data_IF_437203542088
#
_entry.id   IF_437203542088
#
_cell.length_a   1.000
_cell.length_b   1.000
_cell.length_c   1.000
_cell.angle_alpha   90.00
_cell.angle_beta   90.00
_cell.angle_gamma   90.00
#
_symmetry.space_group_name_H-M   'P 1'
#
loop_
_entity.id
_entity.type
_entity.pdbx_description
1 polymer ?
#
# COMPACT_ATOMS: atom_id res chain seq x y z
N UNK A 1 -7.32 26.63 -21.59
CA UNK A 1 -6.72 26.55 -20.23
C UNK A 1 -6.09 25.33 -20.38
N UNK A 2 -4.92 25.03 -20.49
CA UNK A 2 -4.23 23.57 -19.99
C UNK A 2 -3.51 23.49 -18.33
N UNK A 3 -4.46 22.05 -18.54
CA UNK A 3 -3.84 22.06 -17.22
C UNK A 3 -3.13 20.63 -17.03
N UNK A 4 -2.33 21.00 -15.92
CA UNK A 4 -1.41 19.39 -15.47
C UNK A 4 -1.20 18.85 -14.52
N UNK A 5 -1.43 17.83 -14.39
CA UNK A 5 -2.13 17.12 -12.38
C UNK A 5 -0.02 17.11 -12.39
N UNK A 6 -0.50 17.45 -11.42
CA UNK A 6 1.24 17.11 -10.59
C UNK A 6 1.33 16.17 -9.80
N UNK A 7 1.71 14.58 -10.32
CA UNK A 7 1.81 13.25 -9.83
C UNK A 7 1.91 13.26 -8.45
N UNK A 8 3.39 13.34 -8.22
CA UNK A 8 3.52 13.60 -6.43
C UNK A 8 3.06 13.97 -5.43
N UNK A 9 2.92 15.10 -5.55
CA UNK A 9 2.40 15.99 -4.65
C UNK A 9 0.57 15.36 -4.20
N UNK A 10 -0.09 15.24 -5.59
CA UNK A 10 -1.42 14.64 -5.56
C UNK A 10 -1.17 13.17 -4.97
N UNK A 11 -0.01 12.56 -5.12
CA UNK A 11 0.18 10.71 -4.42
C UNK A 11 0.31 10.83 -2.74
N UNK A 12 1.20 11.90 -2.94
CA UNK A 12 0.90 12.47 -1.60
C UNK A 12 -0.24 12.75 -0.40
N UNK A 13 -0.60 13.66 -1.20
CA UNK A 13 -1.73 14.13 -0.35
C UNK A 13 -2.90 12.92 -0.33
N UNK A 14 -3.53 12.56 -1.34
CA UNK A 14 -4.14 11.05 -1.38
C UNK A 14 -3.43 10.09 -0.41
N UNK A 15 -2.30 10.10 0.25
CA UNK A 15 -1.50 8.87 1.08
C UNK A 15 -2.36 9.77 2.17
N UNK A 16 -1.74 10.81 2.72
CA UNK A 16 -2.13 11.34 3.61
C UNK A 16 -3.75 11.30 4.29
N UNK A 17 -4.68 11.84 3.02
CA UNK A 17 -5.66 11.72 3.43
C UNK A 17 -6.34 10.95 3.75
N UNK A 18 -5.68 9.56 3.46
CA UNK A 18 -6.48 8.10 3.18
C UNK A 18 -7.39 7.62 4.83
N UNK A 19 -6.23 8.86 5.65
CA UNK A 19 -6.14 7.46 7.11
C UNK A 19 -7.63 7.78 7.99
N UNK A 20 -7.74 7.05 8.12
CA UNK A 20 -9.43 6.59 8.70
C UNK A 20 -10.63 6.41 7.65
N UNK A 21 -10.12 6.22 6.52
CA UNK A 21 -11.13 5.73 5.32
C UNK A 21 -11.25 4.60 5.46
N UNK A 22 -12.83 4.40 5.20
CA UNK A 22 -13.10 3.35 5.67
C UNK A 22 -13.49 2.55 3.64
N UNK A 23 -12.77 3.38 2.85
CA UNK A 23 -13.01 2.63 0.84
C UNK A 23 -12.12 1.54 0.77
N UNK A 24 -11.02 1.36 2.49
CA UNK A 24 -10.45 -0.01 1.75
C UNK A 24 -10.78 -1.09 2.38
N UNK A 25 -12.08 -1.28 3.30
CA UNK A 25 -12.05 -1.78 4.31
C UNK A 25 -12.85 -3.50 3.84
N UNK A 26 -13.39 -3.19 2.00
CA UNK A 26 -13.99 -4.15 1.53
C UNK A 26 -13.51 -4.20 0.36
N UNK A 27 -13.10 -5.86 -0.17
CA UNK A 27 -12.85 -6.24 -1.57
C UNK A 27 -13.57 -7.65 -1.74
N UNK A 28 -14.67 -7.15 -2.67
CA UNK A 28 -15.40 -8.78 -2.98
C UNK A 28 -14.74 -9.39 -3.98
N UNK A 29 -14.61 -10.47 -3.70
CA UNK A 29 -14.05 -11.73 -4.99
C UNK A 29 -14.74 -12.85 -4.78
N UNK A 30 -15.08 -13.48 -5.86
CA UNK A 30 -15.46 -15.02 -5.89
C UNK A 30 -14.07 -16.31 -5.38
N UNK A 31 -14.44 -16.91 -4.49
CA UNK A 31 -13.91 -18.21 -4.12
C UNK A 31 -14.68 -19.38 -3.86
N UNK A 32 -13.95 -20.22 -5.09
CA UNK A 32 -15.04 -21.59 -5.90
C UNK A 32 -16.36 -21.47 -5.73
N UNK A 33 -16.69 -20.40 -6.33
CA UNK A 33 -17.76 -19.81 -6.54
C UNK A 33 -19.02 -19.20 -5.73
N UNK A 34 -17.83 -19.02 -4.45
CA UNK A 34 -18.94 -18.46 -3.93
C UNK A 34 -17.84 -15.92 -3.13
N UNK A 35 -19.71 -16.20 -3.37
CA UNK A 35 -18.96 -14.61 -3.02
C UNK A 35 -18.62 -14.19 -1.17
N UNK A 36 -17.13 -14.04 -1.07
CA UNK A 36 -16.29 -13.11 0.02
C UNK A 36 -15.77 -12.41 -0.04
N UNK A 37 -16.08 -11.45 0.78
CA UNK A 37 -15.15 -10.19 1.54
C UNK A 37 -13.57 -11.01 1.38
N UNK A 38 -12.98 -10.62 0.93
CA UNK A 38 -11.46 -10.94 0.90
C UNK A 38 -10.51 -10.50 1.89
N UNK A 39 -10.95 -9.05 2.20
CA UNK A 39 -10.35 -8.08 3.33
C UNK A 39 -10.96 -8.23 4.92
N UNK A 40 -12.07 -9.06 4.93
CA UNK A 40 -12.60 -9.16 6.39
C UNK A 40 -12.48 -7.82 7.13
N UNK A 41 -13.28 -7.15 6.29
CA UNK A 41 -13.95 -5.71 6.98
C UNK A 41 -12.97 -4.89 7.70
N UNK A 42 -12.08 -5.23 6.61
CA UNK A 42 -10.31 -4.26 6.47
C UNK A 42 -9.20 -4.85 7.06
N UNK A 43 -9.83 -6.06 7.71
CA UNK A 43 -8.29 -7.06 8.53
C UNK A 43 -7.16 -7.77 7.89
N UNK A 44 -7.86 -7.75 6.53
CA UNK A 44 -6.17 -8.15 5.79
C UNK A 44 -6.34 -6.57 4.66
N UNK A 45 -6.24 -5.86 4.52
CA UNK A 45 -6.37 -4.66 3.75
C UNK A 45 -5.38 -4.56 3.44
N UNK A 46 -4.22 -4.36 4.22
CA UNK A 46 -2.93 -3.72 3.82
C UNK A 46 -2.34 -3.87 2.35
N UNK A 47 -2.57 -4.83 1.77
CA UNK A 47 -2.45 -4.76 0.30
C UNK A 47 -3.13 -4.15 -0.71
N UNK A 48 -4.62 -4.06 -0.48
CA UNK A 48 -5.82 -3.81 -1.28
C UNK A 48 -5.51 -2.09 -0.95
N UNK A 49 -5.12 -1.78 0.30
CA UNK A 49 -5.19 -0.39 0.38
C UNK A 49 -3.85 0.45 -0.42
N UNK A 50 -2.75 -0.17 -0.31
CA UNK A 50 -1.57 0.61 -1.00
C UNK A 50 -1.90 0.07 -3.05
N UNK A 51 -2.59 -0.85 -3.38
CA UNK A 51 -2.23 -1.38 -4.84
C UNK A 51 -3.80 -0.48 -5.25
N UNK A 52 -4.28 -0.16 -4.24
CA UNK A 52 -5.87 1.06 -4.69
C UNK A 52 -5.32 2.45 -5.15
N UNK A 53 -4.58 2.69 -3.85
CA UNK A 53 -3.79 3.69 -4.30
C UNK A 53 -3.01 3.95 -5.36
N UNK A 54 -2.08 3.21 -5.55
CA UNK A 54 -0.86 3.10 -6.63
C UNK A 54 -2.02 2.87 -8.01
N UNK A 55 -2.92 2.02 -7.53
CA UNK A 55 -3.90 1.99 -9.54
C UNK A 55 -4.10 2.88 -9.63
N UNK A 56 -4.72 4.09 -8.90
CA UNK A 56 -5.30 5.13 -9.01
C UNK A 56 -4.55 6.43 -10.24
N UNK A 57 -3.01 5.98 -9.94
CA UNK A 57 -1.81 6.32 -10.62
C UNK A 57 -1.39 5.67 -11.82
N UNK A 58 -1.93 4.56 -12.28
CA UNK A 58 -1.79 3.31 -13.45
C UNK A 58 -1.14 3.77 -14.55
N UNK A 59 -1.92 5.38 -14.63
CA UNK A 59 -1.16 6.22 -15.61
C UNK A 59 0.22 6.58 -16.25
N UNK A 60 1.14 6.33 -14.98
CA UNK A 60 2.40 6.60 -14.70
C UNK A 60 2.93 5.42 -14.48
N UNK A 61 2.37 4.21 -14.77
CA UNK A 61 2.71 2.82 -14.80
C UNK A 61 2.84 2.42 -12.62
N UNK A 62 2.45 2.52 -12.09
CA UNK A 62 2.56 2.32 -10.54
C UNK A 62 2.43 1.21 -10.55
N UNK A 63 1.26 0.83 -10.69
CA UNK A 63 1.47 -0.93 -10.90
C UNK A 63 -0.17 -1.51 -12.26
N UNK A 64 -0.29 -2.41 -12.29
CA UNK A 64 -0.91 -2.80 -13.27
C UNK A 64 -2.54 -3.16 -13.10
N UNK A 65 -2.20 -3.97 -11.78
CA UNK A 65 -3.57 -4.62 -10.89
C UNK A 65 -3.78 -4.04 -10.21
N UNK A 66 -5.46 -4.44 -9.36
CA UNK A 66 -5.27 -4.46 -8.01
C UNK A 66 -4.73 -5.72 -7.23
N UNK A 67 -4.42 -5.69 -5.97
CA UNK A 67 -3.96 -6.74 -5.40
C UNK A 67 -4.74 -6.89 -3.99
N UNK A 68 -5.27 -8.15 -3.24
CA UNK A 68 -5.41 -8.25 -1.82
C UNK A 68 -4.43 -8.63 -0.99
N UNK A 69 -3.33 -9.69 -2.08
CA UNK A 69 -2.44 -10.11 -1.24
C UNK A 69 -0.37 -9.65 -1.82
N UNK A 70 -0.35 -9.24 -0.18
CA UNK A 70 1.34 -8.88 -0.63
C UNK A 70 1.78 -9.53 -1.85
N UNK A 71 2.52 -10.55 -1.47
CA UNK A 71 3.32 -11.12 -2.30
C UNK A 71 2.79 -10.69 -4.12
N UNK A 72 1.79 -10.88 -4.63
CA UNK A 72 0.77 -10.49 -5.59
C UNK A 72 1.21 -8.72 -5.80
N UNK A 73 0.75 -8.07 -5.05
CA UNK A 73 1.25 -6.69 -5.12
C UNK A 73 3.46 -6.84 -5.50
N UNK A 74 3.91 -7.30 -4.40
CA UNK A 74 5.21 -7.02 -4.86
C UNK A 74 5.81 -7.34 -5.84
N UNK A 75 5.39 -8.31 -7.02
CA UNK A 75 5.75 -8.96 -7.70
C UNK A 75 5.27 -8.14 -8.71
N UNK A 76 3.65 -7.38 -9.01
CA UNK A 76 3.05 -6.16 -10.17
C UNK A 76 4.38 -5.01 -10.10
N UNK A 77 4.59 -4.15 -8.71
CA UNK A 77 5.24 -3.40 -8.35
C UNK A 77 6.54 -3.67 -9.11
N UNK A 78 7.58 -4.96 -9.10
CA UNK A 78 8.84 -5.27 -9.43
C UNK A 78 8.68 -5.07 -10.86
N UNK A 79 7.66 -5.73 -11.48
CA UNK A 79 7.49 -5.55 -12.91
C UNK A 79 6.97 -4.45 -13.63
N UNK A 80 6.51 -3.57 -12.65
CA UNK A 80 5.93 -2.06 -13.15
C UNK A 80 7.15 -0.95 -13.05
N UNK A 81 8.24 -1.30 -12.46
CA UNK A 81 9.05 -0.96 -12.26
C UNK A 81 10.15 -0.27 -11.09
N UNK A 82 9.28 -0.85 -10.27
CA UNK A 82 9.58 -0.78 -8.67
C UNK A 82 11.09 -0.94 -8.44
N UNK A 83 11.90 -0.40 -7.57
CA UNK A 83 13.08 -1.18 -7.35
C UNK A 83 13.67 -0.55 -5.87
N UNK A 84 14.44 -1.80 -4.95
CA UNK A 84 14.56 -1.39 -3.82
C UNK A 84 15.76 -0.63 -3.50
N UNK A 85 15.20 0.19 -2.51
CA UNK A 85 16.27 1.69 -1.72
C UNK A 85 16.53 0.61 -0.27
N UNK A 86 17.95 1.91 0.15
CA UNK A 86 18.08 1.49 1.17
C UNK A 86 17.71 2.12 2.06
N UNK A 87 17.47 3.74 2.06
CA UNK A 87 16.70 4.93 2.72
C UNK A 87 15.24 5.40 2.49
N UNK A 88 14.32 5.17 3.32
CA UNK A 88 13.41 6.15 3.14
C UNK A 88 13.07 7.01 2.10
N UNK A 89 12.13 7.02 1.09
CA UNK A 89 11.80 8.24 0.68
C UNK A 89 10.70 9.01 0.84
N UNK A 90 9.92 10.09 0.69
CA UNK A 90 8.70 10.07 1.28
C UNK A 90 7.56 9.29 0.11
N UNK A 91 6.80 8.93 0.09
CA UNK A 91 5.85 7.92 -0.50
C UNK A 91 6.22 6.92 -1.15
N UNK A 92 7.63 6.08 -0.33
CA UNK A 92 8.12 5.02 -0.72
C UNK A 92 7.07 4.41 -0.17
N UNK A 93 7.18 3.12 -0.53
CA UNK A 93 6.15 1.72 0.11
C UNK A 93 8.04 0.74 0.87
N UNK A 94 6.90 0.69 2.36
CA UNK A 94 7.53 -0.18 3.36
C UNK A 94 6.99 -1.40 3.26
N UNK A 95 7.86 -2.61 3.28
CA UNK A 95 7.56 -4.19 2.94
C UNK A 95 8.11 -4.61 4.71
N UNK A 96 7.18 -4.93 5.54
CA UNK A 96 7.68 -5.77 7.18
C UNK A 96 7.58 -6.70 6.98
N UNK A 97 8.07 -7.58 7.88
CA UNK A 97 8.22 -8.85 8.05
C UNK A 97 7.32 -9.18 8.53
N UNK A 98 7.00 -10.82 8.08
CA UNK A 98 6.10 -11.49 9.04
C UNK A 98 5.68 -11.42 10.04
N UNK A 99 4.75 -10.76 11.03
CA UNK A 99 4.59 -10.70 12.39
C UNK A 99 3.49 -12.32 12.87
N UNK A 100 3.62 -12.72 13.29
CA UNK A 100 2.40 -13.77 14.11
C UNK A 100 1.73 -12.98 14.88
N UNK A 101 0.33 -12.82 14.72
CA UNK A 101 -0.61 -12.18 15.16
C UNK A 101 -1.88 -13.00 15.25
N UNK A 102 -2.41 -13.69 16.95
CA UNK A 102 -3.52 -14.55 16.07
C UNK A 102 -3.67 -15.70 15.73
N UNK A 103 -2.65 -16.45 15.61
CA UNK A 103 -2.39 -17.61 14.52
C UNK A 103 -1.96 -17.77 13.36
N UNK A 104 -2.07 -16.21 13.11
CA UNK A 104 -1.89 -16.13 11.42
C UNK A 104 -0.63 -15.05 11.43
N UNK A 105 0.57 -15.26 10.40
CA UNK A 105 1.57 -14.94 9.63
C UNK A 105 0.64 -13.62 8.94
N UNK A 106 0.83 -12.85 8.59
CA UNK A 106 0.80 -11.77 8.08
C UNK A 106 1.75 -10.80 7.49
N UNK A 107 2.17 -10.45 6.30
CA UNK A 107 3.09 -9.49 5.79
C UNK A 107 2.06 -8.01 6.01
N UNK A 108 3.01 -7.51 5.72
CA UNK A 108 2.54 -6.18 6.09
C UNK A 108 3.15 -4.77 5.03
N UNK A 109 2.14 -4.21 4.32
CA UNK A 109 2.67 -3.04 3.52
C UNK A 109 2.12 -1.44 3.96
N UNK A 110 2.89 -0.49 3.37
CA UNK A 110 2.32 0.78 3.91
C UNK A 110 3.35 1.91 3.15
N UNK A 111 2.99 2.51 2.85
CA UNK A 111 3.63 4.27 2.58
C UNK A 111 4.56 4.97 3.84
N UNK A 112 5.94 5.17 3.02
CA UNK A 112 6.40 6.17 4.23
C UNK A 112 6.10 7.52 3.90
N UNK A 113 5.55 8.26 4.93
CA UNK A 113 5.22 9.40 4.84
C UNK A 113 5.96 10.79 5.65
N UNK A 114 7.41 10.39 6.08
CA UNK A 114 8.57 11.48 6.63
C UNK A 114 8.28 11.26 8.03
N UNK A 115 9.92 12.02 8.47
CA UNK A 115 9.92 11.65 10.21
C UNK A 115 9.45 10.41 10.99
N UNK A 116 10.01 9.75 10.09
CA UNK A 116 10.03 8.58 10.84
C UNK A 116 8.14 8.00 10.89
N UNK A 117 7.64 8.71 10.60
CA UNK A 117 6.03 7.65 10.00
C UNK A 117 5.55 6.84 8.96
N UNK A 118 4.64 6.65 8.50
CA UNK A 118 4.30 5.40 8.03
C UNK A 118 2.41 5.31 7.97
N UNK A 119 2.23 5.47 7.07
CA UNK A 119 0.50 5.04 6.85
C UNK A 119 0.42 3.63 6.37
N UNK A 120 -0.63 2.90 7.22
CA UNK A 120 -0.84 1.54 6.47
C UNK A 120 -2.05 1.02 7.50
N UNK A 121 -2.41 -0.21 6.87
CA UNK A 121 -3.65 -0.60 7.16
C UNK A 121 -3.89 -1.20 8.73
N UNK A 122 -4.92 -0.52 9.29
CA UNK A 122 -4.79 -1.24 10.69
C UNK A 122 -5.42 -2.28 10.90
N UNK A 123 -5.11 -3.58 11.36
CA UNK A 123 -6.26 -4.62 11.24
C UNK A 123 -6.94 -4.61 12.50
N UNK A 124 -7.40 -3.98 13.39
CA UNK A 124 -8.52 -3.45 14.31
C UNK A 124 -9.39 -3.02 14.15
N UNK A 125 -8.94 -1.68 13.74
CA UNK A 125 -10.13 -1.10 13.13
C UNK A 125 -10.25 -0.65 11.88
N UNK A 126 -9.65 -1.92 11.03
CA UNK A 126 -9.78 -2.05 9.37
C UNK A 126 -9.47 -0.82 8.36
N UNK A 127 -8.78 0.64 9.04
CA UNK A 127 -8.76 1.40 8.33
C UNK A 127 -7.17 2.24 8.28
N UNK A 128 -6.82 2.78 7.01
CA UNK A 128 -5.21 3.31 7.02
C UNK A 128 -5.48 3.95 8.67
N UNK A 129 -4.26 3.89 8.89
CA UNK A 129 -3.88 4.95 10.14
C UNK A 129 -2.02 5.26 10.19
N UNK A 130 -1.75 6.61 10.33
CA UNK A 130 -0.09 6.91 10.39
C UNK A 130 0.13 6.46 11.89
N UNK A 131 1.33 5.88 11.88
CA UNK A 131 2.57 4.90 13.20
C UNK A 131 3.54 5.00 12.61
N UNK A 132 3.86 5.35 13.29
CA UNK A 132 5.51 4.75 13.65
C UNK A 132 6.15 3.94 12.65
N UNK A 133 7.22 4.15 11.73
CA UNK A 133 7.37 2.89 11.15
C UNK A 133 8.96 2.24 11.76
N UNK A 134 8.80 1.02 12.07
CA UNK A 134 9.57 0.32 12.69
C UNK A 134 11.03 -0.38 11.78
N UNK A 135 12.16 0.11 11.57
CA UNK A 135 12.99 0.02 10.60
C UNK A 135 13.35 -1.51 10.84
N UNK A 136 13.92 -1.92 11.92
CA UNK A 136 14.21 -3.57 12.74
C UNK A 136 13.26 -4.51 11.93
N UNK A 137 12.21 -4.26 11.50
CA UNK A 137 11.13 -5.02 10.96
C UNK A 137 10.99 -4.84 9.44
N UNK A 138 11.73 -4.17 8.59
CA UNK A 138 11.97 -4.24 7.43
C UNK A 138 12.26 -5.25 6.74
N UNK A 139 11.62 -5.69 5.23
CA UNK A 139 12.27 -6.76 4.67
C UNK A 139 12.65 -5.77 3.27
N UNK A 140 11.72 -4.48 3.12
CA UNK A 140 12.04 -3.87 1.80
C UNK A 140 11.44 -2.80 1.71
N UNK A 141 12.23 -1.69 1.33
CA UNK A 141 12.01 -0.35 0.74
C UNK A 141 11.85 -0.16 -0.70
N UNK A 142 10.65 -0.07 -1.45
CA UNK A 142 10.74 0.48 -2.36
C UNK A 142 10.36 1.66 -2.86
N UNK A 143 10.66 2.26 -4.15
CA UNK A 143 11.10 3.66 -5.22
C UNK A 143 10.28 3.12 -6.53
N UNK A 144 9.60 3.89 -7.16
CA UNK A 144 9.39 4.02 -8.70
C UNK A 144 10.18 5.19 -9.17
N UNK A 145 10.58 5.25 -10.27
CA UNK A 145 11.37 6.27 -11.20
C UNK A 145 9.94 7.72 -11.64
N UNK A 146 8.78 7.00 -11.85
CA UNK A 146 7.91 8.20 -12.08
C UNK A 146 7.68 8.78 -10.87
N UNK A 147 8.44 8.84 -9.42
CA UNK A 147 7.69 9.46 -8.43
C UNK A 147 9.21 10.58 -8.20
N UNK A 148 10.49 10.53 -8.91
CA UNK A 148 11.39 11.41 -9.03
C UNK A 148 10.80 12.77 -9.55
N UNK A 149 11.45 13.79 -8.64
CA UNK A 149 11.04 15.21 -8.98
C UNK A 149 11.76 16.12 -9.99
#
# INVERSE_FOLDING_TARGET
>A
MKVKFLLFDTYIEVIEKSVGSEIFQTTWGEVDGVKKDLTNKGQFSCASYVSSILLWFAEYGLIETRHVGVAGLLRDMEESGWYKISEPKLGAIIHWERTKRNGSENEHVGFYVGEDMAINNDPDSGVPKRRHYTPEKIEGIYWHPSLDK
#
